data_IF_185067456772
#
_entry.id   IF_185067456772
#
_cell.length_a   1.000
_cell.length_b   1.000
_cell.length_c   1.000
_cell.angle_alpha   90.00
_cell.angle_beta   90.00
_cell.angle_gamma   90.00
#
_symmetry.space_group_name_H-M   'P 1'
#
loop_
_entity.id
_entity.type
_entity.pdbx_description
1 polymer ?
#
# COMPACT_ATOMS: atom_id res chain seq x y z
N UNK A 1 -15.96 -15.47 14.67
CA UNK A 1 -16.14 -14.16 15.38
C UNK A 1 -14.98 -13.43 16.12
N UNK A 2 -14.06 -13.77 16.82
CA UNK A 2 -13.01 -12.69 17.31
C UNK A 2 -11.86 -12.86 16.31
N UNK A 3 -12.16 -13.48 14.85
CA UNK A 3 -11.10 -12.96 14.11
C UNK A 3 -12.33 -11.74 13.38
N UNK A 4 -13.46 -11.09 13.45
CA UNK A 4 -14.06 -10.18 12.24
C UNK A 4 -13.51 -8.96 13.47
N UNK A 5 -14.15 -9.27 14.83
CA UNK A 5 -13.33 -8.01 15.84
C UNK A 5 -11.94 -7.68 15.97
N UNK A 6 -10.98 -8.87 15.60
CA UNK A 6 -9.85 -8.41 15.38
C UNK A 6 -9.58 -7.40 13.96
N UNK A 7 -9.92 -7.76 12.92
CA UNK A 7 -9.72 -7.08 11.33
C UNK A 7 -10.15 -5.77 11.75
N UNK A 8 -11.49 -5.64 12.15
CA UNK A 8 -11.81 -4.75 12.34
C UNK A 8 -10.98 -3.42 13.13
N UNK A 9 -10.42 -4.07 14.18
CA UNK A 9 -9.94 -3.41 15.28
C UNK A 9 -7.90 -3.11 14.01
N UNK A 10 -8.07 -4.13 13.40
CA UNK A 10 -6.89 -3.73 12.83
C UNK A 10 -7.10 -2.84 11.46
N UNK A 11 -8.21 -2.33 10.89
CA UNK A 11 -8.53 -1.66 10.37
C UNK A 11 -8.46 -0.08 10.92
N UNK A 12 -9.07 0.00 12.56
CA UNK A 12 -9.29 1.03 12.66
C UNK A 12 -7.95 2.00 13.30
N UNK A 13 -7.55 0.64 13.63
CA UNK A 13 -5.84 1.27 13.68
C UNK A 13 -5.06 1.67 12.92
N UNK A 14 -5.16 1.15 11.65
CA UNK A 14 -4.33 1.48 10.58
C UNK A 14 -4.89 2.80 9.75
N UNK A 15 -6.49 3.13 10.03
CA UNK A 15 -6.83 4.22 9.74
C UNK A 15 -6.72 5.26 11.02
N UNK A 16 -6.66 5.14 12.02
CA UNK A 16 -6.78 5.91 12.82
C UNK A 16 -5.05 6.63 13.14
N UNK A 17 -4.22 6.02 13.17
CA UNK A 17 -3.02 6.00 13.04
C UNK A 17 -2.03 6.77 12.29
N UNK A 18 -2.92 7.65 11.48
CA UNK A 18 -3.01 8.63 10.09
C UNK A 18 -1.74 9.50 10.31
N UNK A 19 -1.10 9.52 11.35
CA UNK A 19 0.12 10.58 11.14
C UNK A 19 1.32 9.91 11.45
N UNK A 20 1.30 8.66 11.97
CA UNK A 20 2.22 7.82 12.38
C UNK A 20 2.63 6.92 10.94
N UNK A 21 3.76 6.87 10.69
CA UNK A 21 4.87 5.69 9.79
C UNK A 21 4.24 4.47 10.87
N UNK A 22 3.81 3.65 9.71
CA UNK A 22 3.91 2.17 10.45
C UNK A 22 5.44 1.56 10.29
N UNK A 23 5.15 1.34 11.69
CA UNK A 23 6.84 0.96 12.11
C UNK A 23 6.87 -1.19 11.27
N UNK A 24 8.05 -1.04 11.03
CA UNK A 24 8.54 -2.42 10.15
C UNK A 24 7.91 -3.86 11.26
N UNK A 25 8.20 -3.08 12.85
CA UNK A 25 7.62 -4.40 13.92
C UNK A 25 6.03 -4.27 13.68
N UNK A 26 5.33 -3.13 13.72
CA UNK A 26 3.77 -3.11 13.40
C UNK A 26 3.26 -4.25 12.47
N UNK A 27 4.11 -3.38 11.11
CA UNK A 27 3.81 -4.48 9.70
C UNK A 27 3.70 -6.02 10.09
N UNK A 28 4.78 -6.49 10.33
CA UNK A 28 5.27 -7.76 10.62
C UNK A 28 4.26 -8.50 11.30
N UNK A 29 3.91 -7.69 12.84
CA UNK A 29 2.98 -8.23 13.53
C UNK A 29 1.45 -8.72 12.71
N UNK A 30 0.90 -7.47 11.58
CA UNK A 30 -0.09 -7.68 11.10
C UNK A 30 -0.65 -8.71 10.25
N UNK A 31 1.17 -8.38 9.52
CA UNK A 31 1.21 -9.41 8.53
C UNK A 31 1.21 -10.80 8.91
N UNK A 32 1.70 -11.54 9.78
CA UNK A 32 1.63 -12.90 10.26
C UNK A 32 0.39 -13.38 10.97
N UNK A 33 -0.53 -12.11 11.31
CA UNK A 33 -2.07 -13.14 11.20
C UNK A 33 -2.46 -12.45 10.16
N UNK A 34 -2.13 -11.80 9.32
CA UNK A 34 -3.30 -11.82 7.71
C UNK A 34 -4.64 -11.42 8.18
N UNK A 35 -4.83 -10.49 7.00
CA UNK A 35 -5.66 -9.62 6.72
C UNK A 35 -7.12 -9.94 5.82
N UNK A 36 -8.02 -10.05 5.98
CA UNK A 36 -9.44 -10.17 5.21
C UNK A 36 -8.94 -10.09 3.76
N UNK A 37 -9.48 -10.32 2.54
CA UNK A 37 -9.54 -9.64 1.35
C UNK A 37 -10.33 -8.65 1.41
N UNK A 38 -11.41 -8.23 2.38
CA UNK A 38 -12.06 -7.41 2.45
C UNK A 38 -11.33 -6.07 3.04
N UNK A 39 -10.54 -6.36 3.30
CA UNK A 39 -9.45 -5.33 3.95
C UNK A 39 -8.93 -4.68 2.45
N UNK A 40 -8.49 -5.55 1.59
CA UNK A 40 -7.41 -5.12 0.36
C UNK A 40 -8.85 -4.44 -0.42
N UNK A 41 -10.19 -4.64 -0.67
CA UNK A 41 -11.21 -4.24 -1.63
C UNK A 41 -10.91 -2.57 -1.00
N UNK A 42 -11.25 -2.49 0.61
CA UNK A 42 -11.52 -1.35 1.09
C UNK A 42 -10.27 -0.68 0.66
N UNK A 43 -8.87 -1.00 0.80
CA UNK A 43 -7.94 -0.20 0.19
C UNK A 43 -8.06 0.30 -1.33
N UNK A 44 -8.84 -1.09 -1.81
CA UNK A 44 -8.66 -0.71 -3.45
C UNK A 44 -9.93 0.87 -3.85
N UNK A 45 -11.11 0.90 -3.03
CA UNK A 45 -11.94 1.86 -3.12
C UNK A 45 -11.08 2.78 -3.07
N UNK A 46 -10.61 2.97 -1.55
CA UNK A 46 -10.44 4.22 -1.17
C UNK A 46 -9.15 5.07 -1.80
N UNK A 47 -8.35 4.31 -2.85
CA UNK A 47 -6.97 4.87 -3.62
C UNK A 47 -7.21 5.03 -4.78
N UNK A 48 -8.52 4.19 -5.22
CA UNK A 48 -9.07 4.02 -6.70
C UNK A 48 -7.54 2.91 -6.85
N UNK A 49 -7.16 1.96 -6.77
CA UNK A 49 -6.36 0.98 -7.03
C UNK A 49 -6.81 0.30 -7.84
N UNK A 50 -6.50 -0.43 -9.08
CA UNK A 50 -7.46 -1.03 -9.61
C UNK A 50 -6.59 -2.85 -9.60
N UNK A 51 -7.26 -3.87 -10.35
CA UNK A 51 -6.97 -4.64 -10.20
C UNK A 51 -5.28 -5.53 -10.17
N UNK A 52 -5.48 -4.55 -11.90
CA UNK A 52 -4.23 -4.64 -13.13
C UNK A 52 -3.31 -3.74 -11.93
N UNK A 53 -3.45 -2.66 -11.09
CA UNK A 53 -2.42 -2.44 -10.36
C UNK A 53 -2.55 -2.99 -9.43
N UNK A 54 -2.77 -3.97 -8.86
CA UNK A 54 -2.42 -4.75 -7.50
C UNK A 54 -1.47 -6.07 -8.68
N UNK A 55 -2.49 -6.44 -9.34
CA UNK A 55 -1.07 -7.42 -10.22
C UNK A 55 0.17 -7.24 -10.41
N UNK A 56 -0.01 -6.04 -10.82
CA UNK A 56 1.76 -5.76 -11.21
C UNK A 56 2.34 -5.51 -10.01
N UNK A 57 1.58 -5.27 -8.47
CA UNK A 57 2.48 -4.64 -7.32
C UNK A 57 2.74 -6.34 -6.51
N UNK A 58 1.78 -7.25 -7.08
CA UNK A 58 2.09 -8.45 -6.20
C UNK A 58 2.86 -9.74 -7.16
N UNK A 59 3.13 -9.03 -8.16
CA UNK A 59 3.77 -10.15 -9.20
C UNK A 59 2.78 -11.41 -9.62
N UNK A 60 0.85 -11.15 -9.93
CA UNK A 60 0.49 -11.99 -9.90
C UNK A 60 -0.50 -11.73 -11.21
N UNK A 61 -1.41 -12.26 -12.27
CA UNK A 61 -2.45 -11.99 -13.34
C UNK A 61 -3.47 -11.26 -12.47
N UNK A 62 -4.17 -10.27 -13.35
CA UNK A 62 -5.17 -9.49 -12.97
C UNK A 62 -5.79 -10.20 -12.91
N UNK A 63 -6.33 -11.51 -13.56
CA UNK A 63 -7.14 -12.92 -13.32
C UNK A 63 -7.35 -13.30 -11.82
N UNK A 64 -6.03 -13.60 -11.16
CA UNK A 64 -6.18 -14.27 -9.55
C UNK A 64 -6.02 -13.11 -8.85
N UNK A 65 -6.29 -11.66 -9.21
CA UNK A 65 -6.52 -10.73 -8.12
C UNK A 65 -8.18 -10.64 -8.01
N UNK A 66 -8.62 -10.62 -9.33
CA UNK A 66 -10.03 -10.46 -9.36
C UNK A 66 -11.27 -12.03 -8.84
N UNK A 67 -10.07 -13.20 -8.38
CA UNK A 67 -10.42 -14.32 -8.59
C UNK A 67 -10.57 -14.16 -6.57
N UNK A 68 -9.19 -13.48 -6.23
CA UNK A 68 -9.06 -13.16 -4.36
C UNK A 68 -10.19 -12.18 -3.99
N UNK A 69 -10.57 -11.25 -4.97
CA UNK A 69 -11.61 -10.21 -4.61
C UNK A 69 -12.75 -11.23 -4.33
N UNK A 70 -13.26 -12.23 -4.62
CA UNK A 70 -14.35 -12.56 -4.90
C UNK A 70 -14.92 -13.46 -4.40
N UNK A 71 -13.67 -14.13 -3.79
CA UNK A 71 -13.75 -14.93 -2.45
C UNK A 71 -13.54 -14.40 -0.48
N UNK A 72 -13.78 -15.01 0.02
CA UNK A 72 -14.30 -14.43 1.32
C UNK A 72 -12.42 -14.93 2.11
N UNK A 73 -11.22 -14.90 1.58
CA UNK A 73 -10.37 -15.35 2.48
C UNK A 73 -9.22 -14.45 3.06
N UNK A 74 -8.81 -15.12 3.92
CA UNK A 74 -7.78 -14.34 4.58
C UNK A 74 -6.53 -14.44 3.09
N UNK A 75 -5.70 -13.00 3.38
CA UNK A 75 -4.58 -13.16 2.79
C UNK A 75 -3.42 -13.70 3.08
N UNK A 76 -2.21 -14.17 2.48
CA UNK A 76 -1.42 -14.88 3.05
C UNK A 76 -0.32 -13.46 3.81
N UNK A 77 0.81 -13.67 4.53
CA UNK A 77 1.51 -13.30 5.42
C UNK A 77 1.73 -12.14 4.49
N UNK A 78 2.75 -12.42 3.09
CA UNK A 78 3.49 -11.89 1.61
C UNK A 78 2.30 -11.01 1.62
N UNK A 79 1.72 -11.19 1.07
CA UNK A 79 0.36 -10.83 0.56
C UNK A 79 -0.27 -9.65 1.16
N UNK A 80 -0.28 -9.95 2.53
CA UNK A 80 -0.55 -8.63 3.81
C UNK A 80 0.20 -7.75 4.04
N UNK A 81 1.55 -8.04 3.75
CA UNK A 81 2.52 -6.96 3.92
C UNK A 81 2.56 -6.00 3.06
N UNK A 82 2.56 -6.48 1.68
CA UNK A 82 2.20 -5.95 0.62
C UNK A 82 0.97 -4.80 0.66
N UNK A 83 -0.17 -5.17 0.93
CA UNK A 83 -1.05 -4.78 1.31
C UNK A 83 -0.87 -3.31 1.87
N UNK A 84 -0.06 -3.74 2.99
CA UNK A 84 -0.28 -2.91 3.98
C UNK A 84 1.09 -1.65 3.65
N UNK A 85 2.00 -1.99 2.72
CA UNK A 85 3.28 -1.21 2.56
C UNK A 85 2.41 -0.08 1.49
N UNK A 86 1.59 -1.06 0.95
CA UNK A 86 0.89 -0.13 -0.27
C UNK A 86 -0.50 0.77 -0.01
N UNK A 87 -1.07 0.76 1.55
CA UNK A 87 -1.89 1.36 1.98
C UNK A 87 -0.71 3.08 2.67
N UNK A 88 0.17 2.17 2.98
CA UNK A 88 0.97 3.40 3.48
C UNK A 88 1.75 4.21 2.53
N UNK A 89 2.36 3.97 1.52
CA UNK A 89 2.49 4.73 0.16
C UNK A 89 1.64 5.15 -0.40
N UNK A 90 0.17 5.26 -0.52
CA UNK A 90 -0.76 5.35 -1.18
C UNK A 90 -0.90 6.67 -0.23
N UNK A 91 -1.29 6.22 1.24
CA UNK A 91 -1.74 7.47 2.10
C UNK A 91 -0.64 8.75 2.21
N UNK A 92 0.86 8.16 2.33
CA UNK A 92 1.88 9.69 2.23
C UNK A 92 2.04 10.31 0.60
N UNK A 93 1.60 9.53 -0.32
CA UNK A 93 1.41 10.04 -1.59
C UNK A 93 0.44 10.85 -1.75
N UNK A 94 -0.90 10.83 -1.30
CA UNK A 94 -1.51 11.61 -1.31
C UNK A 94 -1.41 12.73 -0.18
N UNK A 95 -0.97 12.52 0.63
CA UNK A 95 -0.55 14.09 1.45
C UNK A 95 0.36 15.18 0.78
N UNK A 96 1.14 14.11 -0.01
CA UNK A 96 2.17 14.96 -0.22
C UNK A 96 2.18 15.64 -1.23
N UNK A 97 0.71 14.83 -2.05
CA UNK A 97 0.63 15.79 -3.63
C UNK A 97 -0.97 16.24 -3.44
N UNK A 98 -1.55 16.01 -2.18
CA UNK A 98 -3.07 16.80 -2.22
C UNK A 98 -3.95 15.90 -2.61
N UNK A 99 -3.28 15.09 -3.55
CA UNK A 99 -4.64 14.34 -3.78
C UNK A 99 -4.37 12.78 -4.53
N UNK A 100 -5.32 11.46 -4.42
CA UNK A 100 -4.95 10.75 -5.20
C UNK A 100 -4.08 10.50 -6.54
N UNK A 101 -5.50 11.42 -7.29
CA UNK A 101 -5.02 11.31 -8.72
C UNK A 101 -3.88 12.19 -9.34
N UNK A 102 -3.41 13.23 -8.64
CA UNK A 102 -1.40 13.60 -8.52
C UNK A 102 -0.94 12.66 -8.29
N UNK A 103 -0.87 11.84 -7.12
CA UNK A 103 0.02 10.90 -6.61
C UNK A 103 0.26 9.97 -7.65
N UNK A 104 -0.94 9.69 -8.23
CA UNK A 104 -0.87 8.18 -9.72
C UNK A 104 0.04 8.79 -10.59
N UNK A 105 -0.31 10.13 -11.00
CA UNK A 105 0.33 10.30 -12.06
C UNK A 105 1.76 11.06 -11.84
N UNK A 106 2.04 11.17 -10.47
CA UNK A 106 3.76 11.44 -10.25
C UNK A 106 4.07 10.11 -10.09
N UNK A 107 3.35 8.83 -9.76
CA UNK A 107 4.01 7.47 -9.72
C UNK A 107 4.62 7.06 -11.45
N UNK A 108 3.78 7.85 -12.32
CA UNK A 108 3.90 7.22 -13.55
C UNK A 108 5.08 8.18 -14.54
N UNK A 109 5.49 9.39 -13.56
CA UNK A 109 6.67 10.01 -14.69
C UNK A 109 8.07 9.35 -13.76
N UNK A 110 9.35 10.06 -14.61
CA UNK A 110 10.45 9.73 -13.71
C UNK A 110 10.76 10.46 -12.75
N UNK A 111 11.45 9.98 -11.34
CA UNK A 111 11.36 10.94 -10.70
C UNK A 111 12.85 11.07 -10.47
N UNK A 112 13.84 12.50 -10.47
CA UNK A 112 14.61 12.80 -10.11
C UNK A 112 15.35 12.22 -8.92
N UNK A 113 14.74 12.41 -7.62
CA UNK A 113 15.36 12.26 -6.53
C UNK A 113 15.45 10.20 -6.51
N UNK A 114 14.87 9.39 -7.62
CA UNK A 114 14.67 7.81 -7.68
C UNK A 114 15.78 7.89 -8.66
N UNK A 115 16.85 8.51 -9.28
CA UNK A 115 17.79 8.59 -10.55
C UNK A 115 17.07 8.32 -11.63
N UNK A 116 15.96 9.27 -11.84
CA UNK A 116 15.08 8.78 -12.84
C UNK A 116 14.28 7.99 -13.23
N UNK A 117 14.32 6.70 -12.13
CA UNK A 117 13.74 5.84 -12.67
C UNK A 117 11.59 6.43 -12.54
N UNK A 118 10.93 5.40 -12.57
CA UNK A 118 9.28 5.37 -12.70
C UNK A 118 8.83 5.19 -11.38
N UNK A 119 8.34 5.39 -10.49
CA UNK A 119 8.59 5.04 -9.45
C UNK A 119 7.46 3.88 -9.47
N UNK A 120 6.00 3.80 -10.22
CA UNK A 120 5.20 2.55 -10.00
C UNK A 120 6.41 1.20 -10.65
N UNK A 121 7.18 1.41 -11.63
CA UNK A 121 8.26 0.34 -11.75
C UNK A 121 8.62 -0.55 -10.14
N UNK A 122 9.01 0.18 -9.67
CA UNK A 122 10.14 -0.45 -8.85
C UNK A 122 9.04 -0.83 -7.63
N UNK A 123 7.81 -0.77 -7.69
CA UNK A 123 6.51 -1.36 -6.43
C UNK A 123 6.11 -2.78 -6.47
N UNK A 124 6.99 -3.68 -7.24
CA UNK A 124 6.87 -4.50 -7.08
C UNK A 124 7.45 -5.56 -6.46
N UNK A 125 8.30 -5.08 -5.18
CA UNK A 125 8.71 -4.94 -4.18
C UNK A 125 8.66 -4.22 -3.13
N UNK A 126 8.89 -5.06 -1.54
CA UNK A 126 8.72 -4.29 -0.47
C UNK A 126 9.94 -2.99 -0.50
N UNK A 127 11.46 -3.62 -0.84
CA UNK A 127 12.05 -3.05 -0.86
C UNK A 127 12.09 -1.95 -1.27
N UNK A 128 11.45 -1.87 -3.04
CA UNK A 128 11.07 -0.68 -3.30
C UNK A 128 9.70 0.31 -3.02
N UNK A 129 8.82 -0.16 -2.28
CA UNK A 129 8.00 0.24 -2.13
C UNK A 129 8.28 1.28 -0.61
N UNK A 130 9.33 0.35 -0.01
CA UNK A 130 10.20 1.14 0.96
C UNK A 130 11.24 2.07 0.67
N UNK A 131 11.21 2.57 -0.41
CA UNK A 131 12.15 3.22 -0.82
C UNK A 131 11.38 4.54 -1.58
N UNK A 132 10.08 4.03 -2.09
CA UNK A 132 9.55 5.47 -2.50
C UNK A 132 8.89 5.96 -1.96
N UNK A 133 8.55 5.34 -0.40
CA UNK A 133 7.86 6.26 1.05
C UNK A 133 9.59 6.63 1.36
N UNK A 134 10.22 6.68 1.59
CA UNK A 134 11.45 7.14 2.51
C UNK A 134 11.76 8.42 1.20
N UNK A 135 11.49 8.18 0.30
CA UNK A 135 11.87 9.42 -0.78
C UNK A 135 10.68 10.54 -0.51
N UNK A 136 9.07 9.93 -1.07
CA UNK A 136 7.60 10.86 -0.21
C UNK A 136 7.98 11.52 0.90
N UNK A 137 8.93 10.75 1.95
CA UNK A 137 8.89 11.23 3.56
C UNK A 137 9.72 12.31 3.79
N UNK A 138 11.01 12.14 2.60
CA UNK A 138 11.81 13.17 2.52
C UNK A 138 11.47 14.72 1.52
N UNK A 139 10.07 14.59 1.02
CA UNK A 139 9.67 15.42 0.35
C UNK A 139 8.62 15.85 1.31
N UNK A 140 8.31 15.65 2.20
CA UNK A 140 7.25 16.13 3.06
C UNK A 140 7.92 17.07 3.96
N UNK A 141 8.97 16.40 4.36
CA UNK A 141 9.93 16.92 5.74
C UNK A 141 10.57 18.08 4.79
N UNK A 142 10.58 18.29 3.74
CA UNK A 142 10.93 19.81 2.75
C UNK A 142 13.00 19.27 2.63
N UNK A 143 13.30 18.10 2.97
CA UNK A 143 15.06 17.56 3.11
C UNK A 143 15.17 17.72 1.61
N UNK A 144 14.38 17.99 0.31
CA UNK A 144 14.61 17.77 -0.98
C UNK A 144 14.28 18.87 -1.75
N UNK A 145 14.76 19.66 -1.04
CA UNK A 145 14.83 21.12 -1.77
C UNK A 145 15.33 21.64 -2.82
#
# INVERSE_FOLDING_TARGET
>A
MGKKVSYKLLEEDTISNVSEPYTEYAVIEHSNRGVSINYLNKISIKYDITPTEWAGFMGISTKSIQRYQQQENTLTATQTEFVLKIEQLYKIGKEVFGSTISFKQWLQKPAYGLGNKIPEHILNTISGINLVINHLLRIAHGTLA
#
